data_IF_923156968619
#
_entry.id   IF_923156968619
#
_cell.length_a   1.000
_cell.length_b   1.000
_cell.length_c   1.000
_cell.angle_alpha   90.00
_cell.angle_beta   90.00
_cell.angle_gamma   90.00
#
_symmetry.space_group_name_H-M   'P 1'
#
loop_
_entity.id
_entity.type
_entity.pdbx_description
1 polymer ?
#
# COMPACT_ATOMS: atom_id res chain seq x y z
N UNK A 1 31.49 -3.51 1.41
CA UNK A 1 30.48 -2.88 0.24
C UNK A 1 30.05 -1.41 0.42
N UNK A 2 31.12 -0.49 -0.42
CA UNK A 2 30.34 0.77 -0.45
C UNK A 2 29.31 1.19 -0.58
N UNK A 3 28.25 1.00 -0.51
CA UNK A 3 27.05 1.41 -0.90
C UNK A 3 26.79 3.41 -1.27
N UNK A 4 27.53 3.40 -2.69
CA UNK A 4 27.13 4.16 -3.38
C UNK A 4 25.86 4.86 -3.38
N UNK A 5 25.39 5.68 -2.98
CA UNK A 5 24.26 6.40 -2.55
C UNK A 5 23.65 6.99 -4.09
N UNK A 6 23.25 6.13 -4.61
CA UNK A 6 22.65 6.69 -5.91
C UNK A 6 21.24 7.25 -5.79
N UNK A 7 21.04 8.40 -6.55
CA UNK A 7 19.77 9.31 -6.63
C UNK A 7 18.81 8.16 -6.29
N UNK A 8 18.79 7.23 -7.11
CA UNK A 8 17.64 5.79 -7.51
C UNK A 8 17.31 5.62 -6.26
N UNK A 9 18.20 4.95 -5.44
CA UNK A 9 17.70 4.24 -3.92
C UNK A 9 17.11 5.66 -3.31
N UNK A 10 17.60 6.96 -3.28
CA UNK A 10 16.95 7.75 -1.71
C UNK A 10 15.45 7.87 -2.17
N UNK A 11 15.42 8.19 -3.87
CA UNK A 11 14.19 8.32 -4.04
C UNK A 11 12.86 6.95 -3.95
N UNK A 12 13.59 5.79 -4.53
CA UNK A 12 12.42 4.16 -3.96
C UNK A 12 12.75 3.95 -2.37
N UNK A 13 13.58 4.53 -1.65
CA UNK A 13 13.07 4.54 0.14
C UNK A 13 12.30 5.78 0.03
N UNK A 14 12.49 6.54 -0.37
CA UNK A 14 11.18 7.56 0.19
C UNK A 14 10.01 7.34 -0.29
N UNK A 15 10.08 6.73 -1.49
CA UNK A 15 8.35 6.13 -1.75
C UNK A 15 8.30 4.60 -0.99
N UNK A 16 9.23 4.20 -0.41
CA UNK A 16 8.60 2.81 0.35
C UNK A 16 8.61 3.62 1.99
N UNK A 17 8.95 4.58 2.35
CA UNK A 17 8.49 5.32 3.23
C UNK A 17 7.11 5.74 3.51
N UNK A 18 6.79 5.96 2.00
CA UNK A 18 5.35 6.49 2.25
C UNK A 18 4.49 6.04 2.11
N UNK A 19 4.48 4.62 1.51
CA UNK A 19 4.03 3.51 1.48
C UNK A 19 3.39 2.91 2.55
N UNK A 20 4.98 2.54 3.34
CA UNK A 20 4.85 2.06 4.99
C UNK A 20 3.74 3.53 5.81
N UNK A 21 4.20 4.52 5.98
CA UNK A 21 2.84 5.61 6.23
C UNK A 21 1.31 5.53 5.85
N UNK A 22 1.67 4.41 4.55
CA UNK A 22 -0.04 4.41 4.39
C UNK A 22 -0.72 3.70 4.79
N UNK A 23 0.14 2.42 4.82
CA UNK A 23 -0.19 1.29 5.41
C UNK A 23 -0.76 1.30 7.30
N UNK A 24 0.42 2.36 7.90
CA UNK A 24 0.18 2.30 9.25
C UNK A 24 -0.99 3.66 9.44
N UNK A 25 -1.18 4.39 8.54
CA UNK A 25 -2.70 5.04 8.88
C UNK A 25 -3.97 4.00 8.69
N UNK A 26 -3.60 3.75 7.03
CA UNK A 26 -4.68 2.30 7.33
C UNK A 26 -5.12 1.46 8.73
N UNK A 27 -4.08 1.02 9.39
CA UNK A 27 -4.10 0.27 10.60
C UNK A 27 -4.76 0.87 11.66
N UNK A 28 -4.06 2.29 11.82
CA UNK A 28 -4.87 3.56 12.69
C UNK A 28 -6.39 3.92 12.76
N UNK A 29 -6.44 4.03 11.42
CA UNK A 29 -8.36 4.15 11.11
C UNK A 29 -8.87 3.15 11.40
N UNK A 30 -8.43 1.61 11.25
CA UNK A 30 -8.96 0.56 11.64
C UNK A 30 -9.14 0.54 13.22
N UNK A 31 -8.02 0.38 14.19
CA UNK A 31 -8.17 1.23 15.67
C UNK A 31 -9.37 1.42 15.57
N UNK A 32 -9.27 2.99 15.30
CA UNK A 32 -10.49 4.09 15.72
C UNK A 32 -12.06 3.48 15.54
N UNK A 33 -12.21 2.86 14.08
CA UNK A 33 -13.82 2.55 13.66
C UNK A 33 -14.05 1.16 14.50
N UNK A 34 -13.05 0.19 15.15
CA UNK A 34 -13.48 -0.94 15.66
C UNK A 34 -13.94 -0.55 16.92
N UNK A 35 -13.46 0.27 17.42
CA UNK A 35 -13.33 1.23 18.79
C UNK A 35 -14.96 2.20 18.62
N UNK A 36 -15.51 2.76 17.82
CA UNK A 36 -16.24 3.47 17.33
C UNK A 36 -17.82 2.63 17.19
N UNK A 37 -17.15 1.07 16.29
CA UNK A 37 -18.85 0.07 16.29
C UNK A 37 -18.82 -0.41 17.15
N UNK A 38 -17.57 -0.62 18.28
CA UNK A 38 -18.06 -1.35 19.57
C UNK A 38 -19.15 -0.29 20.66
N UNK A 39 -18.93 0.91 20.58
CA UNK A 39 -19.68 1.87 21.03
C UNK A 39 -20.66 1.73 20.17
N UNK A 40 -20.94 1.71 19.35
CA UNK A 40 -22.74 1.80 18.77
C UNK A 40 -23.17 0.64 18.81
N UNK A 41 -22.59 -0.63 18.82
CA UNK A 41 -23.15 -1.65 19.02
C UNK A 41 -23.43 -1.80 20.70
N UNK A 42 -22.84 -1.20 21.70
CA UNK A 42 -23.15 -1.23 23.08
C UNK A 42 -24.66 -0.24 23.09
N UNK A 43 -24.42 0.63 22.39
CA UNK A 43 -25.81 1.55 22.42
C UNK A 43 -27.01 1.34 22.07
N UNK A 44 -26.98 0.49 20.47
CA UNK A 44 -27.83 -0.28 19.76
C UNK A 44 -28.35 -1.35 20.27
N UNK A 45 -27.75 -2.23 21.29
CA UNK A 45 -28.20 -3.61 21.60
C UNK A 45 -28.80 -3.30 23.16
N UNK A 46 -28.87 -1.50 23.06
CA UNK A 46 -30.24 -1.48 24.32
C UNK A 46 -31.43 -0.62 23.77
N UNK A 47 -30.91 -0.59 22.16
CA UNK A 47 -32.45 -0.06 21.66
C UNK A 47 -33.11 -0.77 20.21
N UNK A 48 -32.33 -1.57 19.83
CA UNK A 48 -32.60 -2.96 18.90
C UNK A 48 -31.70 -3.84 18.29
N UNK A 49 -31.84 -5.15 18.52
CA UNK A 49 -31.20 -5.98 18.28
C UNK A 49 -31.28 -6.48 16.86
N UNK A 50 -32.45 -5.91 15.88
CA UNK A 50 -31.97 -6.38 14.44
C UNK A 50 -31.17 -5.14 13.70
N UNK A 51 -30.99 -4.17 13.99
CA UNK A 51 -29.76 -3.64 13.77
C UNK A 51 -28.54 -3.70 13.96
N UNK A 52 -28.26 -4.41 14.73
CA UNK A 52 -27.13 -5.28 15.32
C UNK A 52 -26.35 -6.14 13.74
N UNK A 53 -27.48 -7.07 12.96
CA UNK A 53 -26.99 -7.63 11.73
C UNK A 53 -26.09 -6.44 10.46
N UNK A 54 -26.77 -5.53 10.21
CA UNK A 54 -26.20 -4.27 9.29
C UNK A 54 -24.92 -3.79 9.56
N UNK A 55 -24.17 -4.11 10.83
CA UNK A 55 -22.97 -3.42 11.02
C UNK A 55 -21.85 -4.08 10.56
N UNK A 56 -22.12 -5.08 10.02
CA UNK A 56 -20.97 -6.28 9.84
C UNK A 56 -19.86 -5.94 9.11
N UNK A 57 -19.95 -4.99 8.27
CA UNK A 57 -19.35 -4.91 7.46
C UNK A 57 -17.87 -3.99 7.43
N UNK A 58 -17.03 -4.30 8.26
CA UNK A 58 -15.84 -3.24 8.43
C UNK A 58 -14.51 -4.39 7.92
N UNK A 59 -14.79 -5.10 7.00
CA UNK A 59 -13.62 -5.36 6.09
C UNK A 59 -13.06 -4.72 5.69
N UNK A 60 -11.30 -5.07 5.23
CA UNK A 60 -10.60 -4.25 4.90
C UNK A 60 -11.11 -4.25 3.22
N UNK A 61 -11.89 -3.11 2.96
CA UNK A 61 -11.99 -3.66 1.24
C UNK A 61 -10.83 -2.94 0.11
N UNK A 62 -10.40 -3.68 -0.46
CA UNK A 62 -9.32 -4.05 -1.56
C UNK A 62 -10.00 -2.88 -2.64
N UNK A 63 -9.50 -1.48 -2.59
CA UNK A 63 -10.75 -0.50 -3.82
C UNK A 63 -10.32 -1.15 -5.46
N UNK A 64 -9.31 -1.36 -4.91
CA UNK A 64 -8.82 -2.17 -7.23
C UNK A 64 -8.15 -3.19 -6.49
N UNK A 65 -8.47 -4.44 -6.93
CA UNK A 65 -7.44 -5.62 -7.19
C UNK A 65 -6.82 -5.36 -8.16
N UNK A 66 -7.10 -4.72 -9.46
CA UNK A 66 -6.29 -4.19 -10.79
C UNK A 66 -5.10 -2.97 -10.01
N UNK A 67 -5.35 -2.57 -9.25
CA UNK A 67 -4.43 -1.45 -8.78
C UNK A 67 -3.18 -2.31 -8.24
N UNK A 68 -3.55 -3.14 -7.17
CA UNK A 68 -2.65 -3.86 -6.59
C UNK A 68 -1.64 -5.01 -7.67
N UNK A 69 -2.25 -5.43 -8.38
CA UNK A 69 -1.51 -6.29 -9.58
C UNK A 69 -0.67 -5.50 -10.47
N UNK A 70 -1.36 -4.35 -10.74
CA UNK A 70 -0.40 -3.69 -11.80
C UNK A 70 1.04 -2.49 -10.98
N UNK A 71 0.40 -2.36 -9.60
CA UNK A 71 1.91 -2.20 -8.94
C UNK A 71 2.62 -3.42 -8.76
N UNK A 72 2.23 -4.33 -8.29
CA UNK A 72 3.28 -5.61 -8.05
C UNK A 72 4.09 -5.91 -9.60
N UNK A 73 3.32 -6.09 -10.40
CA UNK A 73 3.82 -6.06 -11.91
C UNK A 73 4.75 -4.77 -12.24
N UNK A 74 4.77 -3.89 -12.45
CA UNK A 74 5.62 -2.01 -12.24
C UNK A 74 6.72 -2.52 -11.16
N UNK A 75 6.28 -3.09 -10.02
CA UNK A 75 7.92 -3.07 -8.44
C UNK A 75 9.21 -4.46 -9.65
N UNK A 76 8.14 -5.71 -10.10
CA UNK A 76 9.32 -6.92 -10.62
C UNK A 76 9.78 -6.11 -11.60
N UNK A 77 9.33 -5.55 -12.11
CA UNK A 77 9.77 -4.43 -14.10
C UNK A 77 10.63 -3.84 -13.21
N UNK A 78 10.96 -3.00 -11.95
CA UNK A 78 11.87 -2.36 -11.66
C UNK A 78 13.06 -3.41 -10.99
N UNK A 79 12.91 -4.42 -10.54
CA UNK A 79 13.68 -5.41 -9.87
C UNK A 79 14.57 -5.91 -11.16
N UNK A 80 13.53 -6.48 -12.02
CA UNK A 80 14.21 -7.02 -13.34
C UNK A 80 15.31 -5.88 -14.13
N UNK A 81 14.93 -5.12 -14.09
CA UNK A 81 16.00 -4.11 -14.83
C UNK A 81 17.14 -3.71 -14.11
N UNK A 82 17.18 -3.59 -13.02
CA UNK A 82 18.44 -3.66 -11.78
C UNK A 82 18.87 -4.57 -11.76
N UNK A 83 17.93 -5.89 -11.61
CA UNK A 83 18.72 -7.34 -11.81
C UNK A 83 19.98 -8.24 -13.29
N UNK A 84 19.08 -7.71 -13.98
CA UNK A 84 19.01 -7.68 -15.45
C UNK A 84 20.34 -6.91 -15.86
N UNK A 85 21.81 -7.29 -16.02
CA UNK A 85 23.13 -7.34 -16.56
C UNK A 85 23.34 -7.42 -18.30
N UNK A 86 21.90 -7.78 -18.63
CA UNK A 86 21.85 -8.42 -20.16
C UNK A 86 21.38 -6.62 -21.17
N UNK A 87 20.88 -5.63 -20.32
CA UNK A 87 20.12 -4.31 -20.99
C UNK A 87 21.48 -3.23 -20.47
N UNK A 88 22.42 -3.35 -21.60
CA UNK A 88 23.78 -2.46 -22.13
C UNK A 88 23.43 -1.36 -22.34
N UNK A 89 22.16 -0.85 -22.24
CA UNK A 89 21.01 0.42 -22.58
C UNK A 89 21.30 1.71 -21.61
N UNK A 90 20.62 2.84 -22.14
CA UNK A 90 20.69 3.97 -21.12
C UNK A 90 19.65 3.83 -19.87
N UNK A 91 18.95 2.70 -20.32
CA UNK A 91 17.46 2.48 -19.48
C UNK A 91 17.99 2.04 -18.17
N UNK A 92 19.32 1.23 -18.13
CA UNK A 92 19.50 0.72 -16.79
C UNK A 92 19.92 2.11 -15.50
N UNK A 93 19.68 3.41 -15.79
CA UNK A 93 19.83 4.44 -14.87
C UNK A 93 18.80 4.85 -14.36
N UNK A 94 16.99 4.16 -14.85
CA UNK A 94 15.35 4.52 -14.59
C UNK A 94 14.98 3.56 -14.01
N UNK A 95 15.10 2.45 -13.37
CA UNK A 95 14.71 1.21 -12.82
C UNK A 95 14.27 1.67 -11.51
N UNK A 96 14.97 2.76 -10.82
CA UNK A 96 13.88 3.64 -10.18
C UNK A 96 12.75 3.94 -9.89
N UNK A 97 12.50 4.67 -11.53
CA UNK A 97 10.92 5.05 -11.73
C UNK A 97 10.35 3.76 -11.74
N UNK A 98 10.29 3.00 -12.18
CA UNK A 98 9.38 1.59 -12.51
C UNK A 98 9.57 1.21 -10.85
N UNK A 99 9.89 1.41 -10.27
CA UNK A 99 10.21 0.59 -8.67
C UNK A 99 9.22 1.83 -7.83
N UNK A 100 9.83 2.88 -7.71
CA UNK A 100 8.86 4.02 -6.83
C UNK A 100 7.28 4.18 -7.57
N UNK A 101 7.36 4.41 -8.69
CA UNK A 101 5.90 4.02 -9.22
C UNK A 101 4.74 3.23 -9.15
N UNK A 102 5.78 2.05 -8.90
CA UNK A 102 4.45 0.54 -8.37
C UNK A 102 4.49 1.03 -6.93
N UNK A 103 5.65 1.12 -6.31
CA UNK A 103 5.48 1.19 -5.05
C UNK A 103 4.06 2.26 -4.68
N UNK A 104 4.02 3.24 -5.50
CA UNK A 104 2.75 4.27 -5.12
C UNK A 104 1.80 3.81 -5.47
N UNK A 105 1.23 3.45 -6.65
CA UNK A 105 0.69 2.61 -7.04
C UNK A 105 -0.05 1.70 -6.37
N UNK A 106 0.66 1.10 -6.14
CA UNK A 106 0.29 0.07 -4.99
C UNK A 106 0.05 0.68 -3.50
N UNK A 107 -0.03 2.00 -3.21
CA UNK A 107 0.01 2.51 -1.82
C UNK A 107 -1.44 3.03 -2.00
N UNK A 108 -1.87 3.28 -3.42
CA UNK A 108 -3.28 4.05 -3.49
C UNK A 108 -4.09 2.89 -3.52
N UNK A 109 -3.89 1.74 -3.79
CA UNK A 109 -4.82 0.24 -3.96
C UNK A 109 -5.53 0.06 -2.77
N UNK A 110 -5.34 0.50 -1.71
CA UNK A 110 -6.02 0.33 -0.18
C UNK A 110 -6.80 1.65 -0.12
N UNK A 111 -7.70 1.30 0.70
CA UNK A 111 -9.03 2.22 1.00
C UNK A 111 -9.45 1.65 2.72
#
# INVERSE_FOLDING_TARGET
>A
MMFEINTGIIVTAVAMLVFYLRIAMLRGRKRRLTRQEALERRKLKKANPEALRSIEKTGYQVRSWWLVGLGVVLMLVGVVMYTANWMDTPYDQYWWIATSGGVLIFAFSFK
#
